data_IF_771644045798
#
_entry.id   IF_771644045798
#
_cell.length_a   1.000
_cell.length_b   1.000
_cell.length_c   1.000
_cell.angle_alpha   90.00
_cell.angle_beta   90.00
_cell.angle_gamma   90.00
#
_symmetry.space_group_name_H-M   'P 1'
#
loop_
_entity.id
_entity.type
_entity.pdbx_description
1 polymer ?
#
# COMPACT_ATOMS: atom_id res chain seq x y z
N UNK A 1 -8.43 47.49 -29.64
CA UNK A 1 -9.28 46.21 -29.21
C UNK A 1 -10.61 46.21 -29.46
N UNK A 2 -11.14 45.36 -30.06
CA UNK A 2 -13.16 45.13 -30.51
C UNK A 2 -13.43 44.95 -28.97
N UNK A 3 -14.72 45.86 -29.20
CA UNK A 3 -15.39 45.24 -27.84
C UNK A 3 -15.98 43.77 -27.46
N UNK A 4 -16.20 43.26 -28.55
CA UNK A 4 -15.85 41.76 -28.70
C UNK A 4 -15.25 41.00 -28.00
N UNK A 5 -13.82 41.32 -27.77
CA UNK A 5 -12.41 40.79 -27.35
C UNK A 5 -12.33 40.60 -26.05
N UNK A 6 -13.20 41.94 -25.47
CA UNK A 6 -13.47 42.38 -23.89
C UNK A 6 -14.27 41.74 -23.04
N UNK A 7 -15.58 41.73 -23.99
CA UNK A 7 -16.61 40.62 -23.47
C UNK A 7 -16.53 38.86 -23.02
N UNK A 8 -15.08 38.26 -24.24
CA UNK A 8 -14.80 36.65 -23.92
C UNK A 8 -13.94 37.05 -23.11
N UNK A 9 -13.20 38.12 -22.71
CA UNK A 9 -11.95 37.86 -21.79
C UNK A 9 -13.07 37.90 -20.24
N UNK A 10 -13.77 39.06 -20.24
CA UNK A 10 -15.19 39.15 -18.95
C UNK A 10 -15.29 38.00 -18.87
N UNK A 11 -15.81 37.30 -19.99
CA UNK A 11 -16.54 35.40 -19.50
C UNK A 11 -15.76 34.80 -19.33
N UNK A 12 -14.66 34.60 -19.96
CA UNK A 12 -13.54 33.68 -19.50
C UNK A 12 -12.90 33.83 -17.50
N UNK A 13 -12.89 35.07 -17.59
CA UNK A 13 -12.45 35.12 -15.97
C UNK A 13 -13.90 35.09 -15.07
N UNK A 14 -14.95 35.19 -15.39
CA UNK A 14 -15.90 34.98 -14.48
C UNK A 14 -16.04 33.54 -14.81
N UNK A 15 -16.19 32.23 -15.73
CA UNK A 15 -16.67 31.20 -15.37
C UNK A 15 -15.40 30.63 -14.87
N UNK A 16 -13.81 31.34 -14.91
CA UNK A 16 -12.98 30.56 -14.37
C UNK A 16 -13.11 30.78 -12.36
N UNK A 17 -13.56 32.34 -12.20
CA UNK A 17 -13.62 32.34 -10.71
C UNK A 17 -14.85 31.77 -10.21
N UNK A 18 -16.34 31.14 -10.63
CA UNK A 18 -17.23 30.56 -10.57
C UNK A 18 -16.51 28.57 -10.26
N UNK A 19 -15.76 28.55 -11.27
CA UNK A 19 -15.34 27.12 -11.15
C UNK A 19 -14.14 27.03 -9.49
N UNK A 20 -13.22 28.35 -9.33
CA UNK A 20 -13.12 28.26 -8.39
C UNK A 20 -13.63 28.21 -7.21
N UNK A 21 -14.91 29.05 -7.01
CA UNK A 21 -15.95 28.88 -6.22
C UNK A 21 -16.39 27.68 -5.83
N UNK A 22 -17.26 26.79 -7.00
CA UNK A 22 -17.25 25.49 -6.17
C UNK A 22 -16.28 24.55 -6.55
N UNK A 23 -15.32 24.53 -6.73
CA UNK A 23 -14.23 24.15 -6.19
C UNK A 23 -13.56 24.26 -4.51
N UNK A 24 -13.98 25.71 -4.13
CA UNK A 24 -13.77 26.25 -2.55
C UNK A 24 -14.62 25.59 -1.86
N UNK A 25 -15.96 26.17 -2.47
CA UNK A 25 -17.29 25.15 -1.79
C UNK A 25 -17.60 23.79 -1.58
N UNK A 26 -16.68 23.14 -2.79
CA UNK A 26 -16.53 21.41 -2.23
C UNK A 26 -15.89 21.43 -1.68
N UNK A 27 -14.44 21.92 -1.28
CA UNK A 27 -13.28 21.57 -0.22
C UNK A 27 -14.19 21.90 1.35
N UNK A 28 -14.89 23.16 1.01
CA UNK A 28 -15.21 23.61 2.32
C UNK A 28 -16.12 22.35 2.97
N UNK A 29 -17.21 21.64 1.82
CA UNK A 29 -18.13 20.79 2.40
C UNK A 29 -17.35 19.38 3.03
N UNK A 30 -16.06 19.08 2.10
CA UNK A 30 -15.65 18.05 2.63
C UNK A 30 -14.96 18.15 4.17
N UNK A 31 -14.72 19.15 4.55
CA UNK A 31 -14.25 19.83 5.55
C UNK A 31 -14.75 19.05 6.98
N UNK A 32 -16.06 19.36 6.86
CA UNK A 32 -17.18 19.25 7.59
C UNK A 32 -18.00 17.99 7.33
N UNK A 33 -17.33 17.04 6.49
CA UNK A 33 -18.38 15.90 6.18
C UNK A 33 -17.37 14.66 7.19
N UNK A 34 -17.87 13.71 7.67
CA UNK A 34 -17.90 12.55 8.21
C UNK A 34 -18.21 11.51 8.01
N UNK A 35 -17.76 10.50 6.70
CA UNK A 35 -18.07 9.82 5.81
C UNK A 35 -17.78 8.66 6.31
N UNK A 36 -18.55 7.24 5.77
CA UNK A 36 -18.18 6.21 5.55
C UNK A 36 -17.07 5.76 4.54
N UNK A 37 -16.27 5.25 5.16
CA UNK A 37 -15.12 4.68 4.21
C UNK A 37 -15.21 2.90 4.13
N UNK A 38 -15.28 2.63 2.92
CA UNK A 38 -15.21 1.54 2.79
C UNK A 38 -13.98 0.38 2.06
N UNK A 39 -13.74 -0.50 2.19
CA UNK A 39 -12.67 -1.65 2.52
C UNK A 39 -12.85 -2.66 1.96
N UNK A 40 -11.72 -3.37 0.98
CA UNK A 40 -11.69 -4.63 0.72
C UNK A 40 -10.45 -5.03 0.31
N UNK A 41 -10.05 -6.50 0.55
CA UNK A 41 -8.57 -6.79 -0.16
C UNK A 41 -8.52 -8.05 -1.10
N UNK A 42 -7.90 -8.24 -2.16
CA UNK A 42 -7.43 -8.93 -2.78
C UNK A 42 -6.04 -9.45 -2.82
N UNK A 43 -5.99 -10.94 -2.91
CA UNK A 43 -4.35 -11.47 -2.78
C UNK A 43 -3.79 -11.60 -1.72
N UNK A 44 -4.75 -11.47 -0.40
CA UNK A 44 -4.55 -11.55 1.20
C UNK A 44 -3.96 -13.48 1.28
N UNK A 45 -2.85 -13.58 1.06
CA UNK A 45 -2.30 -14.81 1.97
C UNK A 45 -1.89 -15.22 3.16
N UNK A 46 -2.04 -13.74 4.05
CA UNK A 46 -1.32 -13.20 5.10
C UNK A 46 -0.27 -13.35 5.34
N UNK A 47 1.04 -13.76 6.07
CA UNK A 47 2.49 -13.93 6.03
C UNK A 47 3.28 -14.95 5.33
N UNK A 48 2.14 -15.14 4.21
CA UNK A 48 2.86 -15.84 2.74
C UNK A 48 3.20 -15.15 1.88
N UNK A 49 4.25 -14.40 2.10
CA UNK A 49 4.78 -13.26 1.19
C UNK A 49 4.98 -14.37 -0.42
N UNK A 50 5.36 -14.96 -0.43
CA UNK A 50 5.74 -16.13 -1.61
C UNK A 50 4.92 -16.45 -2.69
N UNK A 51 4.29 -16.59 -2.20
CA UNK A 51 2.83 -17.41 -3.24
C UNK A 51 2.90 -16.76 -4.49
N UNK A 52 3.75 -17.54 -5.22
CA UNK A 52 3.61 -17.76 -7.13
C UNK A 52 2.59 -17.27 -7.67
N UNK A 53 1.13 -18.03 -7.15
CA UNK A 53 -0.15 -17.74 -7.36
C UNK A 53 -0.94 -16.18 -7.59
N UNK A 54 -0.34 -15.47 -6.20
CA UNK A 54 -0.83 -13.87 -5.88
C UNK A 54 0.34 -13.57 -5.35
N UNK A 55 1.38 -13.06 -6.19
CA UNK A 55 2.83 -12.39 -5.77
C UNK A 55 2.32 -10.91 -5.60
N UNK A 56 1.16 -10.67 -5.56
CA UNK A 56 0.45 -9.44 -5.45
C UNK A 56 -0.70 -8.67 -4.48
N UNK A 57 -0.56 -8.29 -3.15
CA UNK A 57 -1.61 -7.63 -2.60
C UNK A 57 -2.38 -6.02 -3.27
N UNK A 58 -3.63 -6.15 -2.79
CA UNK A 58 -3.93 -4.83 -3.16
C UNK A 58 -5.10 -4.50 -2.04
N UNK A 59 -5.42 -3.37 -1.85
CA UNK A 59 -6.17 -3.10 -0.38
C UNK A 59 -6.95 -1.83 -1.99
N UNK A 60 -8.38 -2.36 -2.00
CA UNK A 60 -9.15 -0.92 -2.33
C UNK A 60 -10.07 -0.37 -1.17
N UNK A 61 -10.62 0.53 -1.33
CA UNK A 61 -11.50 1.80 -0.49
C UNK A 61 -12.27 2.38 -1.35
N UNK A 62 -12.85 2.86 -0.93
CA UNK A 62 -14.01 3.64 -1.78
C UNK A 62 -15.28 4.57 -0.18
N UNK A 63 -15.34 5.71 -0.79
CA UNK A 63 -16.13 6.53 -0.53
C UNK A 63 -17.84 6.52 -1.15
N UNK A 64 -18.62 5.75 -1.88
CA UNK A 64 -19.23 5.55 -2.47
C UNK A 64 -21.16 5.54 -1.39
N UNK A 65 -22.18 6.58 -1.64
CA UNK A 65 -23.51 6.51 -1.37
C UNK A 65 -23.98 5.52 -1.67
N UNK A 66 -24.62 4.83 -0.62
CA UNK A 66 -25.47 3.46 -0.64
C UNK A 66 -26.44 3.25 -1.91
N UNK A 67 -26.61 4.66 -2.73
CA UNK A 67 -27.64 4.37 -4.11
C UNK A 67 -26.33 4.57 -5.16
N UNK A 68 -25.99 5.01 -5.00
CA UNK A 68 -24.64 5.45 -6.20
C UNK A 68 -24.18 3.76 -6.13
N UNK A 69 -23.56 3.65 -5.22
CA UNK A 69 -22.95 2.26 -5.06
C UNK A 69 -23.66 0.96 -6.07
N UNK A 70 -25.29 0.48 -5.78
CA UNK A 70 -26.65 0.19 -6.18
C UNK A 70 -26.65 0.50 -7.93
N UNK A 71 -26.42 1.85 -8.03
CA UNK A 71 -26.18 1.98 -9.61
C UNK A 71 -25.08 1.83 -10.33
N UNK A 72 -23.76 1.95 -9.66
CA UNK A 72 -22.61 1.40 -10.10
C UNK A 72 -22.36 -0.03 -10.05
N UNK A 73 -23.34 -0.87 -9.23
CA UNK A 73 -23.04 -2.58 -9.31
C UNK A 73 -24.01 -3.02 -10.42
N UNK A 74 -24.96 -2.37 -10.51
CA UNK A 74 -25.96 -2.55 -11.87
C UNK A 74 -25.62 -2.60 -12.96
N UNK A 75 -24.62 -1.36 -13.42
CA UNK A 75 -23.53 -1.70 -14.46
C UNK A 75 -22.80 -3.03 -15.27
N UNK A 76 -22.26 -3.77 -13.76
CA UNK A 76 -21.78 -5.01 -14.06
C UNK A 76 -22.73 -5.60 -14.61
N UNK A 77 -23.93 -5.74 -14.47
CA UNK A 77 -24.96 -6.85 -15.44
C UNK A 77 -24.97 -8.03 -14.69
N UNK A 78 -24.56 -8.41 -13.09
CA UNK A 78 -24.34 -9.84 -12.29
C UNK A 78 -25.96 -10.48 -12.10
N UNK A 79 -25.97 -11.13 -12.46
CA UNK A 79 -27.29 -11.71 -12.36
C UNK A 79 -27.60 -12.92 -10.94
N UNK A 80 -25.98 -12.52 -10.17
CA UNK A 80 -25.53 -13.18 -8.85
C UNK A 80 -26.74 -12.49 -8.09
N UNK A 81 -27.29 -14.17 -6.90
CA UNK A 81 -28.44 -13.67 -6.40
C UNK A 81 -28.03 -12.95 -5.07
N UNK A 82 -27.05 -12.97 -4.86
CA UNK A 82 -26.21 -12.59 -3.66
C UNK A 82 -25.07 -11.32 -3.21
N UNK A 83 -24.04 -11.71 -4.30
CA UNK A 83 -23.20 -10.53 -4.74
C UNK A 83 -22.65 -10.24 -5.94
N UNK A 84 -22.17 -9.14 -6.03
CA UNK A 84 -21.41 -9.03 -7.58
C UNK A 84 -19.67 -8.71 -7.27
N UNK A 85 -19.64 -10.19 -7.58
CA UNK A 85 -17.77 -10.39 -6.76
C UNK A 85 -17.16 -10.50 -8.41
N UNK A 86 -16.24 -9.29 -7.89
CA UNK A 86 -14.85 -9.59 -8.94
C UNK A 86 -14.47 -11.17 -9.47
N UNK A 87 -14.19 -11.95 -8.57
CA UNK A 87 -13.69 -13.35 -9.34
C UNK A 87 -14.71 -14.23 -9.90
N UNK A 88 -15.89 -13.71 -9.40
CA UNK A 88 -17.36 -14.33 -10.62
C UNK A 88 -17.33 -13.86 -12.15
N UNK A 89 -17.28 -11.97 -11.79
CA UNK A 89 -17.54 -11.11 -12.79
C UNK A 89 -16.35 -11.90 -14.16
N UNK A 90 -14.94 -11.81 -13.46
CA UNK A 90 -13.71 -11.90 -14.38
C UNK A 90 -13.48 -12.94 -14.83
N UNK A 91 -14.40 -14.12 -14.80
CA UNK A 91 -14.58 -15.06 -15.64
C UNK A 91 -14.57 -15.42 -16.91
N UNK A 92 -15.91 -14.52 -17.49
CA UNK A 92 -16.64 -14.06 -18.76
C UNK A 92 -16.56 -12.59 -19.18
N UNK A 93 -16.09 -12.64 -20.30
CA UNK A 93 -16.33 -11.50 -21.64
C UNK A 93 -17.43 -10.71 -20.60
N UNK A 94 -18.42 -11.18 -20.69
CA UNK A 94 -19.44 -10.29 -20.47
C UNK A 94 -19.32 -9.21 -18.97
N UNK A 95 -18.87 -10.48 -17.95
CA UNK A 95 -18.17 -9.70 -16.38
C UNK A 95 -17.27 -8.55 -16.56
N UNK A 96 -16.11 -9.04 -17.29
CA UNK A 96 -15.24 -8.59 -17.73
C UNK A 96 -15.44 -6.93 -18.19
N UNK A 97 -16.42 -7.16 -19.01
CA UNK A 97 -17.12 -5.61 -19.58
C UNK A 97 -18.02 -4.78 -18.54
N UNK A 98 -18.80 -5.61 -17.53
CA UNK A 98 -19.28 -5.48 -16.52
C UNK A 98 -18.20 -4.61 -15.31
N UNK A 99 -17.41 -4.77 -15.06
CA UNK A 99 -16.42 -4.50 -14.52
C UNK A 99 -15.72 -3.41 -15.40
N UNK A 100 -14.93 -3.12 -16.31
CA UNK A 100 -14.94 -2.08 -17.14
C UNK A 100 -15.64 -0.99 -17.36
N UNK A 101 -17.28 -1.18 -17.49
CA UNK A 101 -18.22 -0.32 -17.38
C UNK A 101 -18.50 0.30 -15.88
N UNK A 102 -18.13 -0.28 -14.81
CA UNK A 102 -18.29 -0.09 -13.72
C UNK A 102 -16.90 1.08 -13.29
N UNK A 103 -16.04 0.69 -13.69
CA UNK A 103 -14.59 1.60 -13.27
C UNK A 103 -14.61 2.68 -14.38
N UNK A 104 -15.65 2.91 -15.60
CA UNK A 104 -15.69 3.96 -16.49
C UNK A 104 -16.86 4.64 -15.93
N UNK A 105 -17.34 4.42 -15.61
CA UNK A 105 -18.84 5.13 -14.80
C UNK A 105 -18.18 6.48 -13.68
N UNK A 106 -19.02 7.11 -13.71
CA UNK A 106 -19.16 8.26 -12.74
C UNK A 106 -19.05 7.89 -11.78
N UNK A 107 -19.45 7.03 -11.25
CA UNK A 107 -19.36 6.63 -9.25
C UNK A 107 -18.26 6.12 -9.23
N UNK A 108 -16.96 5.88 -10.32
CA UNK A 108 -16.21 5.83 -9.62
C UNK A 108 -14.60 6.66 -10.40
N UNK A 109 -13.61 7.10 -9.52
CA UNK A 109 -12.96 8.50 -9.80
C UNK A 109 -12.01 8.26 -8.58
N UNK A 110 -10.71 8.97 -9.11
CA UNK A 110 -9.50 8.79 -8.17
C UNK A 110 -9.86 9.81 -6.75
N UNK A 111 -10.71 10.75 -7.12
CA UNK A 111 -11.80 11.42 -5.81
C UNK A 111 -12.07 10.47 -4.66
N UNK A 112 -13.05 9.30 -5.18
CA UNK A 112 -14.05 8.61 -4.09
C UNK A 112 -13.70 7.00 -4.30
N UNK A 113 -12.16 6.63 -5.08
CA UNK A 113 -11.86 5.30 -4.76
C UNK A 113 -10.12 5.44 -4.55
N UNK A 114 -9.43 4.47 -4.14
CA UNK A 114 -7.83 4.51 -3.53
C UNK A 114 -7.86 3.07 -4.08
N UNK A 115 -6.31 2.35 -4.19
CA UNK A 115 -6.05 1.40 -4.42
C UNK A 115 -4.76 1.73 -3.55
N UNK A 116 -4.28 0.63 -2.59
CA UNK A 116 -2.75 0.32 -2.03
C UNK A 116 -2.49 -0.69 -2.99
N UNK A 117 -1.28 -1.00 -3.82
CA UNK A 117 -0.59 -1.92 -4.28
C UNK A 117 0.74 -2.60 -3.59
N UNK A 118 0.80 -3.78 -3.51
CA UNK A 118 2.10 -4.00 -2.62
C UNK A 118 2.87 -5.51 -3.79
N UNK A 119 3.72 -5.41 -3.54
CA UNK A 119 4.58 -6.73 -4.82
C UNK A 119 5.22 -7.33 -3.36
N UNK A 120 4.48 -8.29 -3.28
CA UNK A 120 4.79 -8.99 -2.08
C UNK A 120 6.69 -9.47 -1.80
N UNK A 121 7.03 -9.72 -3.15
CA UNK A 121 8.50 -10.44 -2.79
C UNK A 121 9.11 -9.06 -2.55
N UNK A 122 9.33 -7.90 -2.93
CA UNK A 122 9.68 -6.38 -2.62
C UNK A 122 8.94 -5.49 -1.39
N UNK A 123 8.04 -5.96 -1.26
CA UNK A 123 7.68 -5.95 0.54
C UNK A 123 8.80 -6.93 1.59
N UNK A 124 8.94 -8.45 0.99
CA UNK A 124 9.59 -9.16 2.25
C UNK A 124 11.35 -8.50 1.82
N UNK A 125 11.22 -8.26 0.71
CA UNK A 125 13.18 -7.54 0.23
C UNK A 125 12.96 -5.74 1.52
N UNK A 126 11.76 -5.47 1.66
CA UNK A 126 12.31 -4.30 2.66
C UNK A 126 12.12 -4.36 3.56
N UNK A 127 11.51 -5.91 4.06
CA UNK A 127 11.16 -6.39 5.62
C UNK A 127 12.29 -6.67 5.97
N UNK A 128 13.33 -7.60 5.20
CA UNK A 128 14.58 -7.63 6.00
C UNK A 128 15.74 -6.19 5.81
N UNK A 129 15.25 -5.26 5.06
CA UNK A 129 16.29 -4.38 5.48
C UNK A 129 16.12 -3.42 6.74
N UNK A 130 14.26 -3.40 7.30
CA UNK A 130 13.75 -2.75 7.58
C UNK A 130 13.43 -3.62 9.21
N UNK A 131 13.73 -4.71 9.28
CA UNK A 131 13.73 -5.60 10.42
C UNK A 131 15.03 -5.68 11.12
N UNK A 132 16.18 -6.28 10.11
CA UNK A 132 17.52 -7.02 10.36
C UNK A 132 18.54 -5.44 10.23
N UNK A 133 18.26 -4.51 9.18
CA UNK A 133 19.90 -3.76 9.04
C UNK A 133 19.10 -2.50 9.74
N UNK A 134 18.01 -1.70 9.31
CA UNK A 134 17.63 -0.58 10.73
C UNK A 134 17.55 -0.93 11.65
N UNK A 135 17.38 -1.60 12.82
CA UNK A 135 17.27 -2.16 13.95
C UNK A 135 19.02 -2.58 14.69
N UNK A 136 19.61 -2.77 13.44
CA UNK A 136 21.05 -2.86 13.71
C UNK A 136 21.75 -1.56 13.76
N UNK A 137 21.53 -0.60 12.64
CA UNK A 137 21.60 0.38 12.44
C UNK A 137 21.11 1.21 13.99
N UNK A 138 20.03 1.65 13.92
CA UNK A 138 19.46 2.45 15.04
C UNK A 138 20.16 2.07 16.37
N UNK A 139 20.32 1.26 16.48
CA UNK A 139 20.85 0.57 18.03
C UNK A 139 22.59 1.20 17.95
N UNK A 140 23.33 1.68 16.98
CA UNK A 140 24.25 2.25 16.84
C UNK A 140 24.20 4.18 16.32
N UNK A 141 23.19 4.23 16.15
CA UNK A 141 22.43 5.57 16.13
C UNK A 141 22.57 5.86 14.92
N UNK A 142 22.62 5.66 13.89
CA UNK A 142 22.58 5.46 12.31
C UNK A 142 20.96 5.29 12.01
N UNK A 143 20.54 6.44 11.57
CA UNK A 143 19.06 6.51 10.84
C UNK A 143 19.17 6.58 9.69
N UNK A 144 18.90 5.25 9.11
CA UNK A 144 19.14 4.74 7.67
C UNK A 144 17.74 5.08 6.86
N UNK A 145 16.49 5.74 7.58
CA UNK A 145 15.57 6.65 6.93
C UNK A 145 15.52 7.83 6.19
N UNK A 146 16.94 8.12 6.82
CA UNK A 146 17.65 9.51 6.34
C UNK A 146 18.15 9.67 4.89
N UNK A 147 17.66 10.50 3.74
CA UNK A 147 18.01 10.27 2.36
C UNK A 147 17.48 9.42 1.69
N UNK A 148 16.44 8.45 2.61
CA UNK A 148 15.98 7.25 1.98
C UNK A 148 16.93 5.86 1.39
N UNK A 149 17.90 5.82 2.51
CA UNK A 149 19.35 5.00 2.50
C UNK A 149 18.06 3.20 2.39
N UNK A 150 17.43 2.88 3.52
CA UNK A 150 16.38 2.17 3.20
C UNK A 150 15.74 1.33 1.96
N UNK A 151 15.46 2.85 1.14
CA UNK A 151 14.73 2.58 0.40
C UNK A 151 15.81 1.72 -1.01
N UNK A 152 16.59 2.97 -1.19
CA UNK A 152 18.06 2.60 -1.67
C UNK A 152 18.76 0.93 -1.92
N UNK A 153 19.25 0.93 -0.52
CA UNK A 153 19.16 -0.75 -0.22
C UNK A 153 18.12 -1.59 -0.78
N UNK A 154 16.76 -1.44 -0.36
CA UNK A 154 16.03 -2.26 -1.02
C UNK A 154 15.52 -2.65 -2.42
N UNK A 155 15.76 -1.50 -3.03
CA UNK A 155 15.71 -1.16 -4.61
C UNK A 155 16.89 -2.42 -5.01
N UNK A 156 18.01 -2.00 -4.64
CA UNK A 156 19.68 -3.10 -4.74
C UNK A 156 19.12 -4.19 -4.19
N UNK A 157 18.63 -4.79 -3.40
CA UNK A 157 18.69 -5.86 -3.31
C UNK A 157 17.54 -6.61 -4.29
N UNK A 158 16.09 -6.06 -3.92
CA UNK A 158 15.89 -6.88 -5.08
C UNK A 158 15.89 -6.96 -6.44
N UNK A 159 16.73 -6.28 -7.19
CA UNK A 159 17.19 -6.60 -8.39
C UNK A 159 18.25 -7.26 -8.28
N UNK A 160 19.35 -7.07 -7.17
CA UNK A 160 20.63 -7.59 -7.96
C UNK A 160 21.09 -8.94 -6.99
N UNK A 161 19.95 -9.41 -5.94
CA UNK A 161 20.17 -10.65 -5.26
C UNK A 161 19.97 -11.58 -6.21
N UNK A 162 18.49 -11.78 -7.38
CA UNK A 162 18.04 -12.75 -7.89
C UNK A 162 19.28 -13.19 -9.14
N UNK A 163 19.94 -11.27 -9.70
CA UNK A 163 20.61 -11.24 -10.70
C UNK A 163 21.96 -12.24 -10.40
N UNK A 164 22.75 -11.99 -9.40
CA UNK A 164 23.97 -11.98 -8.91
C UNK A 164 24.64 -13.75 -8.26
N UNK A 165 22.85 -13.80 -7.14
CA UNK A 165 23.34 -14.60 -6.55
C UNK A 165 22.02 -15.90 -7.18
N UNK A 166 21.47 -16.15 -7.88
CA UNK A 166 20.20 -16.67 -9.13
C UNK A 166 19.39 -16.87 -7.94
N UNK A 167 17.66 -17.30 -8.69
CA UNK A 167 16.46 -16.75 -8.29
C UNK A 167 16.14 -18.12 -7.21
N UNK A 168 16.66 -19.65 -7.41
CA UNK A 168 16.27 -20.18 -6.31
C UNK A 168 16.92 -19.83 -4.89
N UNK A 169 18.11 -19.73 -5.24
CA UNK A 169 19.02 -18.81 -3.82
C UNK A 169 18.45 -17.75 -2.98
N UNK A 170 17.90 -16.82 -3.98
CA UNK A 170 17.03 -15.66 -3.30
C UNK A 170 15.90 -16.70 -3.18
N UNK A 171 15.24 -16.96 -3.29
CA UNK A 171 13.87 -17.48 -3.22
C UNK A 171 14.02 -18.65 -1.94
N UNK A 172 14.76 -19.35 -1.64
CA UNK A 172 15.15 -20.20 -0.26
C UNK A 172 16.01 -19.00 0.53
N UNK A 173 16.65 -17.86 0.77
CA UNK A 173 17.01 -17.25 1.38
C UNK A 173 15.66 -16.24 2.30
N UNK A 174 14.40 -15.51 1.01
CA UNK A 174 13.42 -15.43 1.49
C UNK A 174 12.48 -16.89 2.20
N UNK A 175 12.63 -17.47 1.94
CA UNK A 175 11.95 -18.52 2.43
C UNK A 175 12.30 -19.04 4.02
N UNK A 176 13.63 -18.90 4.40
CA UNK A 176 14.20 -18.95 5.43
C UNK A 176 14.19 -17.65 6.53
N UNK A 177 13.68 -16.40 5.68
CA UNK A 177 13.74 -15.34 6.38
C UNK A 177 11.80 -15.41 6.81
N UNK A 178 10.90 -15.41 6.33
CA UNK A 178 9.80 -15.76 6.66
C UNK A 178 9.50 -17.02 7.56
N UNK A 179 10.33 -18.20 7.74
CA UNK A 179 10.60 -18.95 8.88
C UNK A 179 11.12 -18.60 10.04
N UNK A 180 12.09 -17.26 9.99
CA UNK A 180 13.03 -17.13 10.86
C UNK A 180 11.77 -16.37 11.69
N UNK A 181 11.41 -15.36 10.85
CA UNK A 181 10.19 -14.15 11.46
C UNK A 181 8.83 -14.81 12.31
N UNK A 182 8.76 -16.06 11.58
CA UNK A 182 7.28 -16.99 12.21
C UNK A 182 7.56 -17.89 13.83
N UNK A 183 9.04 -18.59 13.27
CA UNK A 183 8.95 -19.44 14.06
C UNK A 183 10.19 -18.73 15.33
N UNK A 184 11.12 -17.87 15.07
CA UNK A 184 12.17 -17.19 16.32
C UNK A 184 12.78 -18.61 17.21
N UNK A 185 13.09 -19.56 16.39
CA UNK A 185 13.97 -20.59 17.36
C UNK A 185 15.50 -20.53 16.65
N UNK A 186 16.45 -20.79 17.13
CA UNK A 186 18.27 -21.01 17.25
C UNK A 186 18.17 -21.80 15.96
N UNK A 187 17.28 -22.70 15.81
CA UNK A 187 17.35 -23.79 14.42
C UNK A 187 16.87 -22.52 12.94
N UNK A 188 15.55 -21.67 12.90
CA UNK A 188 14.99 -20.88 11.80
C UNK A 188 16.29 -19.60 11.76
N UNK A 189 16.52 -19.37 12.53
CA UNK A 189 17.93 -18.08 12.58
C UNK A 189 18.96 -18.77 11.67
N UNK A 190 19.85 -19.68 12.48
CA UNK A 190 20.83 -20.16 11.47
C UNK A 190 20.48 -20.54 10.25
N UNK A 191 19.57 -21.19 9.56
CA UNK A 191 19.28 -21.80 8.52
C UNK A 191 18.95 -20.10 7.58
N UNK A 192 18.49 -18.95 8.37
CA UNK A 192 18.59 -18.05 7.40
C UNK A 192 19.95 -17.29 7.62
N UNK A 193 20.55 -17.00 8.30
CA UNK A 193 21.93 -16.80 8.02
C UNK A 193 22.65 -17.81 7.44
N UNK A 194 22.75 -18.97 7.30
CA UNK A 194 23.20 -20.11 6.55
C UNK A 194 23.06 -19.72 4.86
N UNK A 195 21.60 -19.21 4.68
CA UNK A 195 21.15 -18.97 3.32
C UNK A 195 21.63 -17.80 2.88
N UNK A 196 21.88 -16.86 4.13
CA UNK A 196 22.57 -15.61 3.38
C UNK A 196 24.24 -15.54 3.07
N UNK A 197 24.81 -16.72 3.99
CA UNK A 197 26.04 -16.91 3.52
C UNK A 197 26.20 -17.42 2.32
N UNK A 198 25.35 -18.50 2.06
CA UNK A 198 25.28 -19.29 0.58
C UNK A 198 25.18 -18.12 -0.36
N UNK A 199 24.42 -16.89 -0.12
CA UNK A 199 24.22 -16.08 -1.44
C UNK A 199 25.40 -15.56 -1.59
N UNK A 200 26.43 -15.22 -0.21
CA UNK A 200 27.81 -14.57 -0.99
C UNK A 200 28.76 -15.37 -1.18
N UNK A 201 28.75 -16.94 -1.28
CA UNK A 201 29.52 -17.63 -1.86
C UNK A 201 29.33 -17.62 -3.75
N UNK A 202 27.73 -17.66 -3.75
CA UNK A 202 27.83 -18.01 -4.80
C UNK A 202 27.47 -16.18 -5.58
N UNK A 203 27.76 -15.26 -5.38
CA UNK A 203 27.67 -14.05 -6.13
C UNK A 203 28.55 -13.69 -7.15
N UNK A 204 28.14 -12.91 -8.20
CA UNK A 204 28.83 -13.12 -9.26
C UNK A 204 29.64 -11.27 -9.50
N UNK A 205 29.37 -11.15 -8.07
CA UNK A 205 29.76 -9.65 -8.34
C UNK A 205 30.37 -9.66 -6.51
N UNK A 206 31.59 -9.35 -6.45
CA UNK A 206 32.36 -8.95 -5.47
C UNK A 206 31.91 -7.58 -4.71
N UNK A 207 31.40 -6.49 -5.02
CA UNK A 207 31.03 -5.09 -4.13
C UNK A 207 29.74 -5.49 -4.02
N UNK A 208 28.57 -6.39 -4.51
CA UNK A 208 27.40 -6.44 -4.06
C UNK A 208 27.72 -7.76 -2.93
N UNK A 209 28.34 -8.47 -2.75
CA UNK A 209 28.94 -9.39 -1.72
C UNK A 209 28.93 -8.37 -0.34
N UNK A 210 29.42 -7.11 -0.45
CA UNK A 210 29.55 -6.42 0.53
C UNK A 210 28.28 -5.65 1.26
N UNK A 211 27.19 -5.62 0.45
CA UNK A 211 25.89 -5.04 0.61
C UNK A 211 25.30 -6.01 1.40
N UNK A 212 25.86 -7.66 0.60
CA UNK A 212 25.15 -9.07 1.69
C UNK A 212 25.34 -8.86 2.86
N UNK A 213 26.44 -8.70 3.20
CA UNK A 213 27.28 -8.40 4.23
C UNK A 213 26.45 -8.04 5.55
N UNK A 214 26.16 -6.68 5.20
CA UNK A 214 25.04 -6.09 5.96
C UNK A 214 23.71 -6.70 6.70
N UNK A 215 23.43 -7.88 6.36
CA UNK A 215 22.45 -8.95 6.69
C UNK A 215 23.37 -9.28 7.94
N UNK A 216 24.78 -9.88 7.29
CA UNK A 216 25.67 -11.07 8.02
C UNK A 216 25.82 -10.50 9.33
N UNK A 217 25.94 -8.93 9.42
CA UNK A 217 26.54 -8.37 10.42
C UNK A 217 25.50 -7.70 11.57
N UNK A 218 24.31 -8.38 11.36
CA UNK A 218 23.01 -8.45 12.23
C UNK A 218 22.94 -9.34 13.27
N UNK A 219 23.75 -10.86 12.90
CA UNK A 219 23.56 -11.74 13.14
C UNK A 219 24.12 -11.76 14.75
N UNK A 220 24.74 -11.26 15.46
CA UNK A 220 24.98 -10.58 16.77
C UNK A 220 24.02 -10.20 17.43
N UNK A 221 22.89 -9.78 17.05
CA UNK A 221 21.86 -8.42 17.50
C UNK A 221 20.83 -9.42 17.32
N UNK A 222 20.93 -10.54 16.54
CA UNK A 222 19.42 -11.17 16.25
C UNK A 222 18.44 -11.64 17.28
N UNK A 223 19.02 -11.95 18.37
CA UNK A 223 17.93 -12.46 19.35
C UNK A 223 17.13 -10.85 19.99
N UNK A 224 17.78 -9.87 20.09
CA UNK A 224 17.27 -8.57 20.44
C UNK A 224 16.38 -8.76 19.22
N UNK A 225 17.00 -7.93 18.24
CA UNK A 225 15.99 -7.64 17.53
C UNK A 225 14.57 -8.31 17.16
N UNK A 226 14.76 -10.10 17.14
CA UNK A 226 13.89 -10.74 16.67
C UNK A 226 12.43 -10.73 18.05
N UNK A 227 13.11 -10.27 19.06
CA UNK A 227 12.34 -10.21 20.80
C UNK A 227 11.29 -8.75 20.50
N UNK A 228 11.57 -7.93 19.46
CA UNK A 228 11.01 -6.54 19.37
C UNK A 228 10.11 -6.85 17.99
N UNK A 229 10.34 -7.78 17.65
CA UNK A 229 9.48 -7.80 16.02
C UNK A 229 8.37 -9.08 16.01
N UNK A 230 6.86 -7.99 15.99
CA UNK A 230 5.71 -8.80 15.95
C UNK A 230 5.49 -9.90 14.57
N UNK A 231 5.02 -10.89 14.94
CA UNK A 231 4.87 -11.94 13.85
C UNK A 231 3.98 -11.58 12.60
N UNK A 232 3.20 -10.29 12.61
CA UNK A 232 2.16 -9.78 11.75
C UNK A 232 3.27 -8.42 11.05
N UNK A 233 4.37 -8.89 11.27
CA UNK A 233 5.70 -7.75 10.44
C UNK A 233 5.49 -7.55 9.07
N UNK A 234 4.68 -9.04 8.35
CA UNK A 234 4.69 -9.82 7.14
C UNK A 234 3.72 -9.89 6.19
N UNK A 235 2.22 -8.99 7.34
CA UNK A 235 0.97 -9.11 6.76
C UNK A 235 1.19 -7.64 5.81
N UNK A 236 0.71 -8.00 4.55
CA UNK A 236 0.78 -6.43 3.65
C UNK A 236 -1.02 -5.82 4.33
N UNK A 237 -1.78 -5.75 4.65
CA UNK A 237 -2.83 -5.67 4.84
C UNK A 237 -2.87 -4.03 6.16
N UNK A 238 -1.83 -4.65 7.25
CA UNK A 238 -1.46 -3.66 7.87
C UNK A 238 -1.24 -1.94 7.47
N UNK A 239 0.48 -2.12 6.96
CA UNK A 239 0.78 -0.92 6.09
C UNK A 239 -0.21 -0.57 5.06
N UNK A 240 -1.37 -1.60 4.20
CA UNK A 240 -1.99 -1.50 3.42
C UNK A 240 -3.16 -0.14 4.16
N UNK A 241 -3.67 -0.41 5.28
CA UNK A 241 -4.69 0.47 6.06
C UNK A 241 -4.64 1.28 6.56
N UNK A 242 -3.00 1.11 7.68
CA UNK A 242 -2.37 2.73 7.77
C UNK A 242 -2.48 4.13 6.58
N UNK A 243 -1.45 3.30 5.44
CA UNK A 243 -1.14 4.45 4.63
C UNK A 243 -2.54 4.74 3.97
N UNK A 244 -3.66 4.36 3.66
CA UNK A 244 -5.22 4.38 3.29
C UNK A 244 -5.77 5.50 4.20
N UNK A 245 -5.67 5.38 5.77
CA UNK A 245 -6.21 6.11 6.54
C UNK A 245 -4.99 7.94 6.13
N UNK A 246 -3.99 7.46 5.95
CA UNK A 246 -2.91 8.74 5.97
C UNK A 246 -3.78 9.69 4.37
N UNK A 247 -3.94 8.82 3.45
CA UNK A 247 -4.85 9.13 2.72
C UNK A 247 -5.90 9.96 2.41
N UNK A 248 -7.04 9.07 3.50
CA UNK A 248 -8.11 9.98 3.57
C UNK A 248 -8.08 10.82 4.46
N UNK A 249 -6.98 10.68 5.52
CA UNK A 249 -7.41 12.05 6.06
C UNK A 249 -6.71 13.07 5.80
N UNK A 250 -6.21 13.53 4.52
CA UNK A 250 -6.26 14.66 3.70
C UNK A 250 -7.48 15.26 3.32
N UNK A 251 -8.21 14.24 3.22
CA UNK A 251 -9.62 14.45 2.08
C UNK A 251 -10.75 14.69 3.44
N UNK A 252 -11.00 13.88 4.49
CA UNK A 252 -12.12 14.36 5.17
C UNK A 252 -11.04 14.45 6.72
N UNK A 253 -10.42 15.94 7.03
CA UNK A 253 -9.99 16.28 8.39
C UNK A 253 -10.80 16.30 9.39
N UNK A 254 -12.13 16.39 9.30
CA UNK A 254 -12.85 16.11 10.28
C UNK A 254 -13.00 14.63 10.81
N UNK A 255 -12.56 13.70 9.77
CA UNK A 255 -12.38 12.00 10.35
C UNK A 255 -13.59 11.61 9.46
N UNK A 256 -13.73 10.66 9.78
CA UNK A 256 -14.78 9.56 8.92
C UNK A 256 -14.27 7.88 9.86
N UNK A 257 -15.76 7.00 9.15
CA UNK A 257 -15.89 5.49 9.90
C UNK A 257 -15.44 4.64 8.91
N UNK A 258 -14.79 3.53 9.40
CA UNK A 258 -13.93 2.72 8.42
C UNK A 258 -14.97 1.40 8.79
N UNK A 259 -15.46 0.59 7.50
CA UNK A 259 -16.42 -0.26 7.04
C UNK A 259 -15.25 -1.17 6.30
N UNK A 260 -14.71 -2.02 7.40
CA UNK A 260 -14.00 -3.06 6.49
C UNK A 260 -14.79 -4.54 6.28
N UNK A 261 -14.14 -5.15 4.99
CA UNK A 261 -14.58 -6.86 4.73
C UNK A 261 -13.70 -7.47 5.59
N UNK A 262 -14.40 -8.45 6.12
CA UNK A 262 -13.49 -9.77 6.83
C UNK A 262 -12.09 -9.47 6.97
N UNK A 263 -11.44 -9.33 7.92
CA UNK A 263 -9.79 -9.15 7.63
C UNK A 263 -9.14 -9.63 9.16
N UNK A 264 -8.80 -11.01 9.10
CA UNK A 264 -7.85 -11.66 10.31
C UNK A 264 -6.95 -10.88 11.19
N UNK A 265 -6.05 -10.31 9.99
CA UNK A 265 -5.08 -9.35 10.31
C UNK A 265 -5.32 -8.12 11.27
N UNK A 266 -6.75 -7.58 10.18
CA UNK A 266 -6.73 -6.44 10.75
C UNK A 266 -7.40 -6.24 12.24
N UNK A 267 -8.19 -7.23 12.55
CA UNK A 267 -8.83 -7.82 13.37
C UNK A 267 -7.94 -8.43 14.75
N UNK A 268 -6.75 -8.59 14.29
CA UNK A 268 -5.77 -8.98 15.28
C UNK A 268 -4.75 -7.79 15.50
N UNK A 269 -4.98 -6.87 14.61
CA UNK A 269 -4.31 -5.25 15.25
C UNK A 269 -5.09 -4.33 14.92
N UNK A 270 -5.99 -4.50 16.15
CA UNK A 270 -7.12 -3.87 15.96
C UNK A 270 -6.91 -2.62 17.53
N UNK A 271 -6.09 -2.79 18.50
CA UNK A 271 -5.82 -2.86 19.49
C UNK A 271 -5.21 -1.51 19.06
N UNK A 272 -3.70 -1.92 18.35
CA UNK A 272 -2.77 -0.79 17.92
C UNK A 272 -3.42 0.45 16.50
N UNK A 273 -4.64 -0.18 16.14
CA UNK A 273 -5.19 1.16 15.48
C UNK A 273 -5.94 2.00 16.28
N UNK A 274 -6.88 1.58 17.28
CA UNK A 274 -7.43 2.15 18.47
C UNK A 274 -6.57 3.13 19.00
N UNK A 275 -5.08 3.06 19.24
CA UNK A 275 -4.08 3.85 19.49
C UNK A 275 -3.82 4.90 18.55
N UNK A 276 -3.61 4.27 17.41
CA UNK A 276 -3.56 5.49 16.32
C UNK A 276 -4.78 6.43 15.93
N UNK A 277 -6.14 6.17 16.29
CA UNK A 277 -7.19 6.99 16.21
C UNK A 277 -7.70 7.69 17.62
N UNK A 278 -6.43 7.70 18.89
CA UNK A 278 -6.70 8.24 19.72
C UNK A 278 -6.62 10.12 19.55
N UNK A 279 -7.97 10.68 18.97
CA UNK A 279 -7.94 11.55 18.66
C UNK A 279 -7.78 12.92 19.70
N UNK A 280 -7.89 12.43 21.43
CA UNK A 280 -7.89 13.62 21.96
C UNK A 280 -5.89 13.76 22.61
N UNK A 281 -5.20 13.21 21.25
CA UNK A 281 -3.89 13.50 21.14
C UNK A 281 -3.55 14.88 20.44
N UNK A 282 -2.40 15.78 20.81
CA UNK A 282 -1.73 16.69 19.81
C UNK A 282 -1.50 15.90 18.37
N UNK A 283 -2.03 16.51 17.35
CA UNK A 283 -1.74 16.06 16.29
C UNK A 283 -0.06 16.26 16.10
N UNK A 284 0.95 15.21 15.61
CA UNK A 284 2.34 15.50 15.36
C UNK A 284 2.49 14.83 14.03
N UNK A 285 3.78 15.31 13.45
CA UNK A 285 4.05 15.11 11.95
C UNK A 285 5.32 14.00 12.14
N UNK A 286 5.54 12.96 11.33
CA UNK A 286 6.30 12.21 11.59
C UNK A 286 6.87 11.62 10.06
N UNK A 287 8.18 11.11 10.26
CA UNK A 287 8.99 10.92 8.62
C UNK A 287 9.67 11.82 8.49
N UNK A 288 10.17 12.07 7.08
CA UNK A 288 11.09 12.54 6.62
C UNK A 288 10.19 13.14 4.85
N UNK A 289 10.86 14.12 3.85
CA UNK A 289 10.90 14.40 3.12
C UNK A 289 9.43 14.38 2.31
N UNK A 290 8.88 13.50 1.92
CA UNK A 290 7.69 12.83 1.04
C UNK A 290 7.04 11.75 1.70
N UNK A 291 7.85 11.27 2.29
CA UNK A 291 7.56 10.19 3.58
C UNK A 291 6.86 10.62 4.90
N UNK A 292 6.22 11.84 4.96
CA UNK A 292 5.77 12.25 5.85
C UNK A 292 4.13 11.40 6.41
N UNK A 293 3.96 11.94 7.77
CA UNK A 293 2.55 11.66 7.83
C UNK A 293 2.15 12.36 9.01
N UNK A 294 0.53 11.85 9.52
CA UNK A 294 0.57 12.97 11.14
C UNK A 294 -0.77 11.83 11.75
N UNK A 295 -0.08 11.51 12.93
CA UNK A 295 -0.95 10.83 14.25
C UNK A 295 -1.45 12.05 14.91
N UNK A 296 -2.74 11.68 15.49
CA UNK A 296 -3.52 10.34 15.32
C UNK A 296 -4.21 10.42 13.87
N UNK A 297 -4.24 9.56 13.30
CA UNK A 297 -4.94 9.42 12.19
C UNK A 297 -6.80 9.37 12.13
N UNK A 298 -7.19 10.53 11.53
CA UNK A 298 -8.79 10.93 11.40
C UNK A 298 -10.06 10.03 11.37
N UNK A 299 -9.32 8.78 11.12
CA UNK A 299 -10.44 7.77 11.59
C UNK A 299 -11.17 7.59 12.66
N UNK A 300 -12.37 7.47 12.89
CA UNK A 300 -12.86 7.21 14.50
C UNK A 300 -13.29 6.06 14.42
N UNK A 301 -13.98 5.18 13.91
CA UNK A 301 -14.05 3.96 14.00
C UNK A 301 -13.33 2.61 13.27
N UNK A 302 -12.92 1.75 13.46
CA UNK A 302 -12.96 0.29 12.64
C UNK A 302 -13.99 -0.81 12.97
N UNK A 303 -14.83 -0.74 12.07
CA UNK A 303 -15.83 -2.21 12.33
C UNK A 303 -15.28 -2.82 10.68
N UNK A 304 -16.12 -4.64 10.93
CA UNK A 304 -16.27 -5.49 10.14
C UNK A 304 -17.21 -5.73 9.66
N UNK A 305 -17.78 -5.96 8.54
CA UNK A 305 -19.05 -5.61 7.90
C UNK A 305 -18.84 -6.62 6.58
N UNK A 306 -20.17 -7.26 6.26
CA UNK A 306 -20.53 -7.88 4.98
C UNK A 306 -20.64 -7.07 3.89
N UNK A 307 -20.04 -7.43 2.64
CA UNK A 307 -21.23 -7.29 1.54
C UNK A 307 -22.07 -7.07 0.86
N UNK A 308 -23.32 -7.82 1.88
CA UNK A 308 -24.77 -8.34 1.87
C UNK A 308 -25.27 -7.16 2.36
N UNK A 309 -24.44 -6.63 3.40
CA UNK A 309 -24.76 -5.19 4.22
C UNK A 309 -24.67 -3.84 3.88
N UNK A 310 -23.72 -3.84 3.10
CA UNK A 310 -22.94 -2.68 2.48
C UNK A 310 -22.63 -2.73 0.62
N UNK A 311 -23.42 -2.54 0.28
CA UNK A 311 -22.71 -3.02 -1.15
C UNK A 311 -21.74 -2.14 -1.88
N UNK A 312 -21.14 -1.16 -0.84
CA UNK A 312 -20.08 -0.58 -1.23
C UNK A 312 -18.55 -1.33 -0.42
N UNK A 313 -18.66 -2.37 -0.55
CA UNK A 313 -17.93 -3.66 -0.17
C UNK A 313 -17.29 -4.17 -1.46
N UNK A 314 -18.25 -4.43 -2.41
CA UNK A 314 -18.52 -4.77 -3.61
C UNK A 314 -17.74 -3.99 -4.45
N UNK A 315 -17.77 -2.79 -4.54
CA UNK A 315 -16.96 -1.96 -5.22
C UNK A 315 -15.52 -1.63 -5.11
N UNK A 316 -15.33 -1.85 -3.35
CA UNK A 316 -14.03 -2.12 -2.69
C UNK A 316 -13.34 -3.47 -3.71
N UNK A 317 -14.09 -4.65 -3.68
CA UNK A 317 -13.95 -5.87 -3.93
C UNK A 317 -13.04 -6.08 -5.66
N UNK A 318 -14.39 -4.96 -6.53
CA UNK A 318 -14.24 -4.91 -7.38
C UNK A 318 -12.48 -3.89 -8.25
N UNK A 319 -12.31 -3.16 -7.55
CA UNK A 319 -11.55 -2.10 -7.41
C UNK A 319 -10.22 -2.99 -7.50
N UNK A 320 -10.11 -3.26 -6.30
CA UNK A 320 -9.08 -3.75 -5.70
C UNK A 320 -8.72 -5.09 -6.69
N UNK A 321 -9.52 -6.11 -6.85
CA UNK A 321 -9.54 -7.44 -7.60
C UNK A 321 -8.84 -7.28 -9.63
N UNK A 322 -9.39 -5.77 -9.74
CA UNK A 322 -8.99 -5.44 -10.79
C UNK A 322 -8.09 -4.99 -11.37
N UNK A 323 -7.23 -4.23 -9.84
CA UNK A 323 -5.99 -3.80 -9.98
C UNK A 323 -5.03 -4.56 -10.06
N UNK A 324 -5.31 -5.37 -8.89
CA UNK A 324 -4.63 -7.43 -8.74
C UNK A 324 -4.34 -8.06 -9.88
N UNK A 325 -5.83 -8.14 -10.66
CA UNK A 325 -5.43 -8.51 -12.23
C UNK A 325 -4.93 -8.01 -13.07
N UNK A 326 -4.89 -6.80 -12.97
CA UNK A 326 -3.79 -5.87 -14.43
C UNK A 326 -2.62 -6.58 -13.84
N UNK A 327 -1.94 -6.06 -12.47
CA UNK A 327 -0.99 -6.26 -11.87
C UNK A 327 -0.10 -7.91 -12.30
N UNK A 328 -0.93 -8.56 -11.81
CA UNK A 328 -0.83 -10.22 -12.22
C UNK A 328 -0.30 -10.67 -13.74
N UNK A 329 -1.03 -10.09 -14.92
CA UNK A 329 -1.06 -10.18 -16.15
C UNK A 329 0.39 -9.38 -16.60
N UNK A 330 0.71 -8.24 -16.17
CA UNK A 330 2.02 -7.80 -16.37
C UNK A 330 3.23 -8.58 -15.77
N UNK A 331 3.16 -9.13 -15.04
CA UNK A 331 4.16 -10.04 -13.56
C UNK A 331 3.86 -11.19 -14.91
N UNK A 332 3.50 -11.61 -15.36
CA UNK A 332 3.14 -12.84 -15.79
C UNK A 332 3.04 -12.76 -17.85
N UNK A 333 3.48 -11.32 -17.91
CA UNK A 333 4.09 -10.81 -19.18
C UNK A 333 2.90 -11.50 -20.17
N UNK A 334 1.62 -11.78 -20.06
CA UNK A 334 0.00 -12.25 -20.65
C UNK A 334 -0.52 -10.72 -21.13
N UNK A 335 0.13 -10.19 -21.77
CA UNK A 335 0.04 -8.87 -22.59
C UNK A 335 -1.23 -8.94 -23.44
N UNK A 336 -1.41 -9.59 -24.31
CA UNK A 336 -2.36 -10.47 -25.10
C UNK A 336 -4.08 -10.25 -24.57
N UNK A 337 -3.90 -10.82 -23.00
CA UNK A 337 -5.43 -10.72 -22.37
C UNK A 337 -6.35 -9.84 -22.82
N UNK A 338 -7.34 -10.16 -23.09
CA UNK A 338 -8.58 -9.23 -23.05
C UNK A 338 -9.00 -8.27 -22.30
N UNK A 339 -9.13 -9.36 -21.04
CA UNK A 339 -9.72 -8.08 -19.72
C UNK A 339 -8.63 -7.24 -19.41
N UNK A 340 -6.97 -7.90 -19.53
CA UNK A 340 -5.83 -7.09 -19.09
C UNK A 340 -5.83 -5.98 -19.87
N UNK A 341 -5.96 -5.31 -20.97
CA UNK A 341 -6.05 -4.68 -22.54
C UNK A 341 -7.19 -3.64 -22.00
N UNK A 342 -8.00 -4.45 -21.61
CA UNK A 342 -9.54 -3.08 -21.34
C UNK A 342 -8.67 -2.36 -19.73
N UNK A 343 -8.52 -3.19 -18.89
CA UNK A 343 -8.03 -2.41 -18.09
C UNK A 343 -7.03 -1.01 -18.18
N UNK A 344 -6.02 -1.60 -19.30
CA UNK A 344 -4.94 -0.85 -19.46
C UNK A 344 -5.68 0.18 -20.45
N UNK A 345 -6.61 -0.28 -20.97
CA UNK A 345 -7.54 1.01 -22.16
C UNK A 345 -8.16 2.21 -20.90
N UNK A 346 -8.68 2.06 -20.05
CA UNK A 346 -8.85 2.35 -18.90
C UNK A 346 -7.79 3.57 -17.98
N UNK A 347 -6.94 2.66 -17.99
CA UNK A 347 -5.69 3.12 -16.87
C UNK A 347 -5.87 3.51 -15.78
N UNK A 348 -5.95 1.64 -15.46
CA UNK A 348 -6.10 1.26 -14.12
C UNK A 348 -5.25 1.95 -13.04
N UNK A 349 -3.80 2.39 -13.41
CA UNK A 349 -2.84 2.47 -12.75
C UNK A 349 -2.62 3.81 -12.21
N UNK A 350 -4.07 4.87 -12.90
CA UNK A 350 -3.77 6.02 -12.20
C UNK A 350 -4.32 5.91 -10.58
N UNK A 351 -5.12 4.92 -10.31
CA UNK A 351 -5.42 4.73 -8.86
C UNK A 351 -4.70 4.45 -8.11
N UNK A 352 -2.83 4.35 -8.39
CA UNK A 352 -2.34 3.80 -7.69
C UNK A 352 -1.39 5.31 -6.57
N UNK A 353 -1.33 6.12 -7.23
CA UNK A 353 -0.95 7.72 -6.86
C UNK A 353 -0.06 7.50 -5.47
N UNK A 354 0.99 7.00 -6.16
CA UNK A 354 1.88 6.75 -4.37
C UNK A 354 1.58 6.03 -3.69
N UNK A 355 0.17 5.00 -3.76
CA UNK A 355 0.30 4.25 -2.91
C UNK A 355 0.52 3.13 -3.36
N UNK A 356 1.78 2.51 -3.46
CA UNK A 356 2.18 1.57 -3.82
C UNK A 356 3.92 1.10 -2.85
N UNK A 357 4.24 -0.23 -3.02
CA UNK A 357 5.15 -0.71 -2.29
C UNK A 357 5.67 -1.69 -3.91
N UNK A 358 6.34 -0.87 -4.53
CA UNK A 358 6.57 -1.05 -5.81
C UNK A 358 8.52 -0.71 -5.58
N UNK A 359 9.37 -1.87 -6.74
CA UNK A 359 10.52 -1.50 -6.67
C UNK A 359 10.82 -0.58 -8.08
N UNK A 360 11.78 0.13 -7.38
CA UNK A 360 12.79 1.21 -8.59
C UNK A 360 13.78 1.21 -9.16
N UNK A 361 14.11 1.28 -10.27
CA UNK A 361 15.61 1.38 -10.61
C UNK A 361 16.73 2.80 -9.66
N UNK A 362 15.94 3.94 -8.88
CA UNK A 362 16.31 4.79 -7.89
C UNK A 362 17.10 4.55 -6.94
N UNK A 363 18.18 5.03 -6.24
CA UNK A 363 19.36 4.47 -5.61
C UNK A 363 19.37 6.06 -4.76
N UNK A 364 19.53 6.65 -5.78
CA UNK A 364 20.33 8.32 -5.25
C UNK A 364 18.81 8.64 -4.61
N UNK A 365 19.23 9.63 -3.39
CA UNK A 365 18.12 10.63 -2.75
C UNK A 365 17.60 11.40 -3.77
N UNK A 366 18.00 12.13 -4.58
CA UNK A 366 17.45 13.06 -5.39
C UNK A 366 16.16 11.91 -6.30
N UNK A 367 16.46 10.85 -7.26
CA UNK A 367 15.58 10.16 -7.60
C UNK A 367 14.69 9.55 -6.65
N UNK A 368 14.96 9.37 -5.60
CA UNK A 368 13.66 8.49 -4.60
C UNK A 368 13.01 9.89 -4.28
N UNK A 369 13.56 10.54 -4.80
CA UNK A 369 12.20 11.82 -3.88
C UNK A 369 12.77 12.31 -2.36
N UNK A 370 13.55 12.00 -1.75
CA UNK A 370 14.18 11.46 -0.36
C UNK A 370 15.17 12.76 0.28
N UNK A 371 15.46 13.46 -0.23
CA UNK A 371 16.66 14.71 -0.11
C UNK A 371 16.03 15.00 1.23
N UNK A 372 16.89 14.69 2.24
CA UNK A 372 16.54 15.39 3.61
C UNK A 372 16.52 16.40 3.90
N UNK A 373 15.11 16.55 4.24
CA UNK A 373 14.62 17.95 4.39
C UNK A 373 14.78 18.79 5.98
N UNK A 374 14.84 17.57 7.35
CA UNK A 374 14.32 17.39 8.37
C UNK A 374 13.21 16.74 8.88
N UNK A 375 12.71 17.05 10.26
CA UNK A 375 11.34 16.22 10.28
C UNK A 375 11.82 15.06 11.41
N UNK A 376 10.95 14.24 12.23
CA UNK A 376 11.32 13.41 13.43
C UNK A 376 11.42 11.64 12.64
N UNK A 377 11.79 10.76 13.10
CA UNK A 377 12.34 9.51 12.41
C UNK A 377 10.79 9.09 12.62
N UNK A 378 10.09 8.26 12.11
CA UNK A 378 8.74 7.41 11.76
C UNK A 378 8.88 6.79 12.31
N UNK A 379 10.26 6.03 13.06
CA UNK A 379 9.91 4.26 13.68
C UNK A 379 9.94 5.38 15.53
N UNK A 380 10.98 5.74 15.88
CA UNK A 380 10.97 6.20 16.70
C UNK A 380 9.46 7.02 17.35
N UNK A 381 9.15 8.36 16.44
CA UNK A 381 7.96 8.98 16.62
C UNK A 381 6.48 7.69 16.75
N UNK A 382 6.82 7.14 15.73
CA UNK A 382 5.37 6.09 16.51
C UNK A 382 5.57 5.06 18.06
N UNK A 383 6.82 4.72 18.05
CA UNK A 383 7.24 3.99 19.15
C UNK A 383 6.39 4.61 19.89
N UNK A 384 6.88 6.37 20.38
CA UNK A 384 6.96 6.91 21.52
C UNK A 384 5.47 7.62 21.86
N UNK A 385 4.81 7.87 20.47
CA UNK A 385 3.35 8.08 20.37
C UNK A 385 2.36 6.44 20.68
N UNK A 386 3.06 5.54 20.48
CA UNK A 386 2.32 4.00 21.05
C UNK A 386 2.04 3.88 22.10
N UNK A 387 3.62 4.42 23.04
CA UNK A 387 3.72 4.24 24.52
C UNK A 387 2.78 5.38 25.43
N UNK A 388 2.42 6.39 24.46
CA UNK A 388 1.67 7.47 25.29
C UNK A 388 0.07 7.17 25.27
N UNK A 389 0.13 6.29 24.51
CA UNK A 389 -1.61 5.92 23.97
C UNK A 389 -2.39 5.11 24.56
#
# INVERSE_FOLDING_TARGET
MGKNSKQRREIKIKNKNKKLSEVSARINKMMYEVPDIFFDESGNTGGNLLDAEQPFFTLGSCKVSHNDALKALELTGSKSPNEAHFKTLRRRKSGQDGIIRLLESKYVSEENVKIFLVDKNYMLTTKIVDVLIENWSHNRGIDIYINGQNLALSNLFYFCLPVFCGDEHTDMMYANFIKMIKLQSEESIEEFYMSVDKLKELSTDIRFVETIERISTTKEDINEILEGTDKSTLDPSIPALFKHCIEWDKKFPSGYYIKHDDSKAITEQKEIFDKFMNLSKSTEIYGYDRRTFSLPIKARSLSFHSSEEYPQLQIADIVSGAAAYYVNCLKKQTLDDYFYNELKRINIDKYFNDMVIWPTSYVSPEDLGTVYTGGINAADGVAQFLVDA
#
